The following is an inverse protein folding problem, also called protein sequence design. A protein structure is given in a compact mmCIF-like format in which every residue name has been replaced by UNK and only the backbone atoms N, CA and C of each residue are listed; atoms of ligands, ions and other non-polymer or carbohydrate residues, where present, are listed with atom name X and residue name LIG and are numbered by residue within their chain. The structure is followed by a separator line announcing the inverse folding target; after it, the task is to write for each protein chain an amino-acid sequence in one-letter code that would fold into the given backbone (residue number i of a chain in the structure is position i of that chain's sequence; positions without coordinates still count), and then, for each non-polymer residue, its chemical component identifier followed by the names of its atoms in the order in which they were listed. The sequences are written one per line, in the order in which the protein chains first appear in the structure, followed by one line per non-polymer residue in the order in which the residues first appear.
data_IF_255516444548
#
_entry.id   IF_255516444548
#
_cell.length_a   1.000
_cell.length_b   1.000
_cell.length_c   1.000
_cell.angle_alpha   90.00
_cell.angle_beta   90.00
_cell.angle_gamma   90.00
#
_symmetry.space_group_name_H-M   'P 1'
#
loop_
_entity.id
_entity.type
_entity.pdbx_description
1 polymer ?
#
# COMPACT_ATOMS: atom_id res chain seq x y z
N UNK A 1 3.29 4.35 11.65
CA UNK A 1 2.72 2.52 11.74
C UNK A 1 1.20 3.62 11.41
N UNK A 2 0.43 2.55 10.56
CA UNK A 2 -0.85 2.60 10.58
C UNK A 2 -1.51 2.19 11.70
N UNK A 3 -2.99 2.74 11.67
CA UNK A 3 -3.76 2.18 12.65
C UNK A 3 -5.22 1.76 12.23
N UNK A 4 -5.72 2.96 11.39
CA UNK A 4 -7.02 2.62 11.03
C UNK A 4 -7.57 3.34 10.06
N UNK A 5 -7.95 2.87 8.30
CA UNK A 5 -8.45 3.51 7.02
C UNK A 5 -9.73 2.99 7.08
N UNK A 6 -10.07 4.07 6.58
CA UNK A 6 -11.72 4.45 6.29
C UNK A 6 -12.12 4.96 4.64
N UNK A 7 -12.66 4.41 3.94
CA UNK A 7 -12.87 4.80 2.70
C UNK A 7 -14.48 4.71 1.99
N UNK A 8 -14.67 5.85 1.67
CA UNK A 8 -16.41 6.20 1.48
C UNK A 8 -16.52 6.43 -0.33
N UNK A 9 -17.67 6.04 -0.80
CA UNK A 9 -18.10 5.85 -2.24
C UNK A 9 -17.31 6.22 -2.88
N UNK A 10 -15.88 5.26 -2.98
CA UNK A 10 -14.69 5.12 -4.24
C UNK A 10 -14.92 4.08 -4.92
N UNK A 11 -14.67 3.92 -6.37
CA UNK A 11 -14.67 2.82 -7.10
C UNK A 11 -16.00 1.79 -7.16
N UNK A 12 -15.78 0.73 -6.55
CA UNK A 12 -16.28 -0.14 -6.27
C UNK A 12 -17.26 -0.58 -4.30
N UNK A 13 -16.18 0.35 -3.95
CA UNK A 13 -16.43 0.78 -2.15
C UNK A 13 -17.83 1.83 -2.14
N UNK A 14 -19.31 1.33 -1.65
CA UNK A 14 -20.62 2.60 -1.48
C UNK A 14 -20.41 3.08 -0.24
N UNK A 15 -20.76 2.28 0.74
CA UNK A 15 -20.84 2.96 1.86
C UNK A 15 -19.47 2.37 2.26
N UNK A 16 -19.21 3.40 3.62
CA UNK A 16 -17.66 3.25 4.02
C UNK A 16 -17.40 1.63 4.33
N UNK A 17 -16.12 2.07 4.49
CA UNK A 17 -15.03 0.42 4.68
C UNK A 17 -14.48 0.81 5.75
N UNK A 18 -14.13 0.42 6.81
CA UNK A 18 -13.20 0.50 7.63
C UNK A 18 -12.74 -0.71 7.81
N UNK A 19 -11.38 -0.57 7.79
CA UNK A 19 -10.06 -1.31 8.01
C UNK A 19 -9.12 -0.86 9.26
N UNK A 20 -9.18 -1.99 10.19
CA UNK A 20 -8.02 -1.65 11.29
C UNK A 20 -6.77 -2.72 12.01
N UNK A 21 -5.79 -2.57 12.23
CA UNK A 21 -4.51 -2.66 12.19
C UNK A 21 -4.46 -2.71 14.11
N UNK A 22 -5.34 -2.96 14.65
CA UNK A 22 -5.65 -2.70 16.52
C UNK A 22 -5.75 -3.88 16.97
N UNK A 23 -4.83 -4.57 17.57
CA UNK A 23 -4.77 -5.81 18.25
C UNK A 23 -6.39 -5.86 19.06
N UNK A 24 -7.06 -6.97 18.19
CA UNK A 24 -8.00 -7.14 18.98
C UNK A 24 -7.89 -8.14 20.69
N UNK A 25 -8.81 -8.56 21.21
CA UNK A 25 -9.10 -9.48 22.72
C UNK A 25 -8.00 -10.53 22.67
N UNK A 26 -7.71 -10.86 21.50
CA UNK A 26 -6.69 -12.00 21.47
C UNK A 26 -5.66 -12.46 21.68
N UNK A 27 -4.86 -13.66 22.10
CA UNK A 27 -3.42 -13.67 23.13
C UNK A 27 -2.91 -14.36 22.46
N UNK A 28 -3.41 -14.87 20.95
CA UNK A 28 -2.55 -16.04 19.55
C UNK A 28 -1.54 -15.31 19.28
N UNK A 29 -0.36 -16.01 18.98
CA UNK A 29 0.57 -15.00 18.60
C UNK A 29 1.54 -13.69 19.04
N UNK A 30 1.06 -13.30 20.26
CA UNK A 30 1.02 -11.81 20.67
C UNK A 30 2.93 -11.62 20.73
N UNK A 31 3.68 -12.66 20.57
CA UNK A 31 5.07 -12.27 21.07
C UNK A 31 5.34 -12.05 19.81
N UNK A 32 5.04 -12.42 18.36
CA UNK A 32 5.26 -12.33 16.94
C UNK A 32 4.76 -11.49 16.31
N UNK A 33 3.71 -11.56 16.15
CA UNK A 33 2.26 -10.57 15.06
C UNK A 33 2.15 -9.21 15.88
N UNK A 34 2.75 -8.64 16.81
CA UNK A 34 2.24 -8.03 17.38
C UNK A 34 2.83 -7.08 18.06
N UNK A 35 3.02 -5.29 17.87
CA UNK A 35 4.32 -4.82 19.09
C UNK A 35 2.93 -3.28 19.67
N UNK A 36 3.81 -3.24 20.80
CA UNK A 36 3.18 -1.81 21.62
C UNK A 36 3.71 -0.95 21.14
N UNK A 37 2.49 0.48 21.28
CA UNK A 37 2.80 1.27 20.76
C UNK A 37 3.25 2.41 21.79
N UNK A 38 4.57 3.19 21.77
CA UNK A 38 4.57 3.89 22.52
C UNK A 38 4.10 5.16 22.18
N UNK A 39 3.07 5.47 22.92
CA UNK A 39 2.13 6.85 22.63
C UNK A 39 1.40 6.78 23.75
N UNK A 40 0.78 8.17 24.07
CA UNK A 40 0.16 8.43 25.29
C UNK A 40 -1.27 7.87 25.95
N UNK A 41 -1.48 6.76 25.13
CA UNK A 41 -2.42 5.67 25.52
C UNK A 41 -1.75 4.65 24.82
N UNK A 42 -1.79 3.84 25.75
CA UNK A 42 -1.16 2.13 25.65
C UNK A 42 -2.19 1.50 24.69
N UNK A 43 -1.98 0.82 24.04
CA UNK A 43 -2.36 -0.11 22.48
C UNK A 43 -1.39 -1.04 21.67
N UNK A 44 -1.92 -1.82 21.36
CA UNK A 44 -1.37 -2.92 20.36
C UNK A 44 -1.23 -3.29 19.23
N UNK A 45 -0.71 -2.87 18.18
CA UNK A 45 -0.82 -2.69 16.60
C UNK A 45 -0.60 -4.07 16.15
N UNK A 46 -1.17 -4.88 14.98
CA UNK A 46 -0.74 -5.74 13.81
C UNK A 46 0.44 -5.33 13.23
N UNK A 47 0.88 -6.27 13.07
CA UNK A 47 2.54 -6.50 12.16
C UNK A 47 2.38 -6.48 10.90
N UNK A 48 0.92 -7.41 10.69
CA UNK A 48 0.39 -7.79 9.10
C UNK A 48 -1.39 -7.84 8.94
N UNK A 49 -1.92 -7.86 7.75
CA UNK A 49 -3.39 -7.96 7.98
C UNK A 49 -2.85 -8.90 6.08
N UNK A 50 -4.32 -9.82 5.96
CA UNK A 50 -4.49 -10.28 4.75
C UNK A 50 -5.52 -10.03 4.42
N UNK A 51 -6.27 -9.60 3.52
CA UNK A 51 -7.14 -9.78 2.87
C UNK A 51 -7.48 -10.70 1.57
N UNK A 52 -8.56 -11.28 1.86
CA UNK A 52 -8.99 -12.53 0.92
C UNK A 52 -10.18 -12.07 0.47
N UNK A 53 -10.49 -12.74 -0.83
CA UNK A 53 -11.74 -12.91 -2.00
C UNK A 53 -11.66 -13.32 -3.12
N UNK A 54 -12.43 -13.23 -3.90
CA UNK A 54 -12.78 -13.66 -5.10
C UNK A 54 -11.65 -12.91 -5.85
N UNK A 55 -11.95 -13.24 -7.44
CA UNK A 55 -12.03 -12.03 -8.51
C UNK A 55 -12.73 -11.30 -8.13
N UNK A 56 -12.38 -9.49 -8.70
CA UNK A 56 -13.39 -8.55 -8.93
C UNK A 56 -14.41 -8.65 -7.70
N UNK A 57 -13.84 -8.97 -6.23
CA UNK A 57 -14.42 -8.54 -4.96
C UNK A 57 -14.55 -7.02 -4.62
N UNK A 58 -13.52 -6.40 -5.10
CA UNK A 58 -12.77 -5.02 -4.89
C UNK A 58 -11.80 -5.21 -4.06
N UNK A 59 -10.68 -5.88 -3.85
CA UNK A 59 -9.28 -6.03 -3.03
C UNK A 59 -8.72 -4.92 -3.31
N UNK A 60 -8.32 -4.82 -5.05
CA UNK A 60 -7.25 -4.12 -5.47
C UNK A 60 -7.90 -2.49 -5.50
N UNK A 61 -9.64 -2.41 -5.65
CA UNK A 61 -10.23 -1.15 -5.36
C UNK A 61 -9.65 -0.70 -3.72
N UNK A 62 -9.67 -1.02 -2.72
CA UNK A 62 -9.26 -1.04 -1.28
C UNK A 62 -8.36 -0.54 -1.62
N UNK A 63 -7.15 -1.21 -2.16
CA UNK A 63 -5.87 -0.71 -1.91
C UNK A 63 -5.21 0.67 -2.45
N UNK A 64 -6.26 0.93 -3.68
CA UNK A 64 -6.03 1.91 -4.63
C UNK A 64 -6.61 3.11 -4.15
N UNK A 65 -7.42 2.87 -2.88
CA UNK A 65 -8.06 4.49 -2.45
C UNK A 65 -7.45 4.68 -1.52
N UNK A 66 -6.20 4.03 -0.57
CA UNK A 66 -4.84 4.67 0.09
C UNK A 66 -4.11 5.30 -0.91
N UNK A 67 -3.82 4.82 -2.22
CA UNK A 67 -3.07 4.71 -3.49
C UNK A 67 -3.65 6.15 -3.76
N UNK A 68 -4.81 6.26 -4.34
CA UNK A 68 -5.06 8.08 -4.65
C UNK A 68 -5.41 8.40 -3.52
N UNK A 69 -5.36 8.23 -2.31
CA UNK A 69 -5.20 9.30 -1.45
C UNK A 69 -4.26 9.66 -0.85
N UNK A 70 -3.25 9.07 -1.14
CA UNK A 70 -1.47 9.39 -0.97
C UNK A 70 -1.26 10.36 -2.38
N UNK A 71 -1.81 9.74 -3.55
CA UNK A 71 -1.31 10.58 -4.70
C UNK A 71 -2.14 11.76 -4.02
N UNK A 72 -3.27 12.61 -4.06
CA UNK A 72 -3.65 13.42 -3.77
C UNK A 72 -2.94 14.50 -2.58
N UNK A 73 -1.95 13.41 -1.58
CA UNK A 73 -1.48 14.39 -0.62
C UNK A 73 -0.61 14.83 -1.05
N UNK A 74 0.07 14.16 -1.98
CA UNK A 74 1.43 14.33 -2.40
C UNK A 74 1.59 15.19 -4.34
N UNK A 75 0.65 15.41 -4.91
CA UNK A 75 0.45 15.75 -5.86
C UNK A 75 -0.38 17.11 -5.69
N UNK A 76 -1.48 17.20 -5.47
CA UNK A 76 -2.30 18.27 -5.14
C UNK A 76 -1.79 20.06 -5.58
N UNK A 77 -0.79 20.06 -4.60
CA UNK A 77 -0.21 21.24 -4.55
C UNK A 77 1.00 21.36 -5.53
N UNK A 78 1.62 20.27 -5.41
CA UNK A 78 2.78 20.37 -5.88
C UNK A 78 2.71 20.53 -7.82
N UNK A 79 1.73 19.73 -8.31
CA UNK A 79 2.59 18.79 -9.61
C UNK A 79 0.81 19.54 -10.12
N UNK A 80 -0.84 19.60 -9.58
CA UNK A 80 -1.48 19.37 -10.21
C UNK A 80 -1.76 21.45 -10.75
N UNK A 81 -1.98 21.86 -11.75
CA UNK A 81 -2.78 23.19 -11.74
C UNK A 81 -4.30 23.44 -11.68
N UNK A 82 -4.69 24.58 -11.45
CA UNK A 82 -6.25 24.61 -11.16
C UNK A 82 -7.00 24.69 -12.31
N UNK A 83 -8.06 23.52 -11.98
CA UNK A 83 -8.83 22.86 -13.14
C UNK A 83 -8.67 21.24 -13.40
N UNK A 84 -6.86 20.95 -13.64
CA UNK A 84 -7.04 19.75 -13.12
C UNK A 84 -8.37 18.56 -12.61
N UNK A 85 -7.96 17.74 -12.81
CA UNK A 85 -9.20 16.99 -12.29
C UNK A 85 -7.93 15.81 -11.26
N UNK A 86 -8.75 15.60 -9.78
CA UNK A 86 -8.29 15.08 -9.10
C UNK A 86 -8.63 13.41 -9.39
N UNK A 87 -7.94 12.24 -9.07
CA UNK A 87 -8.01 10.92 -9.68
C UNK A 87 -9.22 10.47 -8.59
N UNK A 88 -9.80 10.72 -7.89
CA UNK A 88 -11.15 10.61 -7.56
C UNK A 88 -12.12 9.95 -8.87
N UNK A 89 -12.59 8.68 -8.51
CA UNK A 89 -13.94 8.02 -9.16
C UNK A 89 -14.77 7.63 -8.11
N UNK A 90 -16.34 8.02 -8.17
CA UNK A 90 -17.27 7.73 -7.03
C UNK A 90 -17.40 5.94 -7.45
N UNK A 91 -18.14 5.28 -6.30
CA UNK A 91 -19.17 4.66 -6.61
C UNK A 91 -20.10 4.76 -7.96
N UNK A 92 -20.09 4.46 -8.96
CA UNK A 92 -21.29 4.94 -10.01
C UNK A 92 -22.42 4.12 -10.01
N UNK A 93 -23.03 3.10 -9.31
CA UNK A 93 -23.64 1.81 -9.70
C UNK A 93 -25.17 2.46 -8.73
N UNK A 94 -25.01 3.81 -7.68
CA UNK A 94 -26.21 4.28 -7.07
C UNK A 94 -25.72 5.85 -7.74
N UNK A 95 -27.26 6.00 -7.59
CA UNK A 95 -27.59 7.44 -8.65
C UNK A 95 -27.22 8.55 -7.72
N UNK A 96 -27.31 8.12 -5.94
CA UNK A 96 -27.10 9.04 -4.81
C UNK A 96 -25.53 9.18 -4.66
N UNK A 97 -24.86 8.30 -4.74
CA UNK A 97 -23.20 8.14 -4.90
C UNK A 97 -22.34 8.96 -5.84
N UNK A 98 -23.27 8.27 -7.19
CA UNK A 98 -22.12 8.72 -8.51
C UNK A 98 -21.67 10.18 -8.87
N UNK A 99 -22.42 11.44 -7.84
CA UNK A 99 -22.32 13.19 -8.12
C UNK A 99 -21.81 13.40 -6.64
N UNK A 100 -21.70 11.87 -5.35
CA UNK A 100 -21.34 12.34 -4.39
C UNK A 100 -19.81 12.46 -3.82
N UNK A 101 -19.33 13.33 -3.38
CA UNK A 101 -17.69 13.43 -3.01
C UNK A 101 -17.17 11.79 -2.62
N UNK A 102 -16.50 11.22 -2.95
CA UNK A 102 -15.22 9.80 -2.19
C UNK A 102 -14.89 10.83 -1.08
N UNK A 103 -14.73 9.74 0.01
CA UNK A 103 -14.16 10.28 1.13
C UNK A 103 -13.29 8.99 1.57
N UNK A 104 -11.85 9.59 2.19
CA UNK A 104 -10.78 9.00 2.27
C UNK A 104 -10.23 9.94 3.97
N UNK A 105 -9.78 8.80 4.40
CA UNK A 105 -9.60 9.06 6.41
C UNK A 105 -8.47 7.46 6.62
N UNK A 106 -7.36 8.52 7.40
CA UNK A 106 -6.41 7.22 7.73
C UNK A 106 -5.66 8.02 9.28
N UNK A 107 -6.31 6.92 10.11
CA UNK A 107 -5.81 7.19 11.31
C UNK A 107 -3.90 6.79 11.71
N UNK A 108 -2.92 7.18 11.79
CA UNK A 108 -1.57 7.05 12.13
C UNK A 108 -0.67 7.21 13.10
N UNK A 109 0.51 6.88 13.51
CA UNK A 109 1.35 7.36 14.24
C UNK A 109 2.58 7.63 13.75
N UNK A 110 3.03 9.19 14.22
CA UNK A 110 4.07 9.30 14.00
C UNK A 110 4.83 10.04 14.89
N UNK A 111 6.35 9.45 15.10
CA UNK A 111 7.14 9.88 16.32
C UNK A 111 5.99 10.10 17.55
N UNK A 112 5.24 9.04 17.80
CA UNK A 112 4.49 8.77 19.22
C UNK A 112 3.18 9.34 19.39
N UNK A 113 2.87 10.31 18.19
CA UNK A 113 2.19 11.13 18.06
C UNK A 113 0.87 10.50 16.99
N UNK A 114 -0.03 10.36 17.59
CA UNK A 114 -1.28 9.73 16.99
C UNK A 114 -1.95 10.90 15.80
N UNK A 115 -1.85 11.03 14.46
CA UNK A 115 -3.03 11.49 13.69
C UNK A 115 -4.25 10.72 13.21
N UNK A 116 -5.64 11.76 13.08
CA UNK A 116 -6.51 11.33 12.13
C UNK A 116 -6.51 12.42 10.91
N UNK A 117 -6.30 12.11 9.84
CA UNK A 117 -6.38 12.76 8.76
C UNK A 117 -7.18 12.33 7.68
N UNK A 118 -8.32 13.22 7.12
CA UNK A 118 -9.13 12.52 6.10
C UNK A 118 -9.60 13.73 4.92
N UNK A 119 -10.24 13.83 3.94
CA UNK A 119 -10.89 14.97 3.37
C UNK A 119 -12.03 13.82 2.42
N UNK A 120 -13.05 14.38 1.67
CA UNK A 120 -13.71 14.24 0.54
C UNK A 120 -13.43 15.09 -0.46
N UNK A 121 -13.73 14.23 -1.61
CA UNK A 121 -13.78 15.06 -3.10
C UNK A 121 -14.28 14.48 -3.86
N UNK A 122 -14.16 15.14 -5.25
CA UNK A 122 -14.92 14.56 -6.66
C UNK A 122 -13.99 14.98 -7.32
N UNK A 123 -13.57 14.60 -8.89
CA UNK A 123 -13.29 14.64 -9.97
C UNK A 123 -12.44 16.17 -10.04
N UNK A 124 -13.24 17.06 -9.45
CA UNK A 124 -13.00 18.91 -9.90
C UNK A 124 -12.79 19.07 -8.69
N UNK A 125 -13.28 19.00 -7.10
CA UNK A 125 -12.80 19.46 -5.90
C UNK A 125 -12.53 18.75 -4.74
N UNK A 126 -11.75 19.56 -3.92
CA UNK A 126 -12.17 19.09 -2.40
C UNK A 126 -13.07 19.43 -1.44
N UNK A 127 -13.73 19.22 -1.01
CA UNK A 127 -14.94 19.19 -0.33
C UNK A 127 -14.61 19.54 0.96
N UNK A 128 -14.27 18.32 1.69
CA UNK A 128 -14.62 18.90 3.13
C UNK A 128 -12.67 18.12 2.96
N UNK A 129 -11.86 18.35 4.39
CA UNK A 129 -10.78 18.15 4.80
C UNK A 129 -10.20 18.52 6.34
N UNK A 130 -10.42 17.63 7.06
CA UNK A 130 -9.48 17.80 8.33
C UNK A 130 -8.20 17.33 9.00
N UNK A 131 -8.05 17.45 10.31
CA UNK A 131 -6.49 16.91 11.02
C UNK A 131 -6.99 17.12 12.31
N UNK A 132 -7.08 16.03 13.06
CA UNK A 132 -6.81 16.10 14.33
C UNK A 132 -5.52 15.22 14.83
N UNK A 133 -4.49 15.61 16.11
CA UNK A 133 -3.96 15.14 16.45
C UNK A 133 -3.68 14.72 18.08
N UNK A 134 -3.25 13.78 18.41
CA UNK A 134 -3.04 13.77 20.09
C UNK A 134 -2.13 13.37 20.39
N UNK A 135 -0.94 13.90 20.76
CA UNK A 135 0.43 14.27 21.45
C UNK A 135 0.30 14.27 22.38
N UNK A 136 -0.61 14.17 23.27
CA UNK A 136 -0.98 13.88 24.89
C UNK A 136 -2.19 13.10 25.21
N UNK A 137 -2.53 12.18 24.28
CA UNK A 137 -3.64 11.44 23.88
C UNK A 137 -5.15 12.12 23.89
N UNK A 138 -4.97 13.91 23.75
CA UNK A 138 -6.24 14.28 23.92
C UNK A 138 -6.29 14.84 22.85
N UNK A 139 -7.39 14.95 22.01
CA UNK A 139 -7.72 15.76 20.46
C UNK A 139 -7.57 17.00 20.61
N UNK A 140 -6.76 17.32 19.48
CA UNK A 140 -6.72 18.59 19.25
C UNK A 140 -7.01 18.58 17.54
N UNK A 141 -8.09 19.48 17.50
CA UNK A 141 -8.11 19.68 15.75
C UNK A 141 -7.42 20.89 15.42
N UNK A 142 -6.91 20.60 14.65
CA UNK A 142 -5.52 21.31 13.87
C UNK A 142 -6.07 22.60 12.84
N UNK A 143 -7.06 21.76 12.13
CA UNK A 143 -7.82 22.39 10.86
C UNK A 143 -9.05 21.36 10.44
N UNK A 144 -10.06 22.33 10.26
CA UNK A 144 -11.31 21.24 9.46
C UNK A 144 -11.56 22.96 7.81
N UNK A 145 -11.94 22.56 7.26
CA UNK A 145 -12.36 23.25 6.15
C UNK A 145 -13.25 22.52 5.48
N UNK A 146 -14.62 22.76 5.17
CA UNK A 146 -15.86 22.49 4.44
C UNK A 146 -15.94 23.51 3.30
N UNK A 147 -16.43 23.30 2.28
CA UNK A 147 -17.00 23.49 0.83
C UNK A 147 -18.42 23.97 1.29
N UNK A 148 -18.55 25.34 0.96
CA UNK A 148 -19.96 26.05 1.56
C UNK A 148 -20.53 26.36 0.02
N UNK A 149 -21.45 25.00 -0.65
CA UNK A 149 -21.91 25.17 -1.79
C UNK A 149 -22.65 26.78 -1.91
N UNK A 150 -23.48 27.31 -1.54
CA UNK A 150 -24.08 28.42 -1.39
C UNK A 150 -23.18 29.74 -1.33
N UNK A 151 -22.13 29.55 -0.92
CA UNK A 151 -21.06 30.85 -0.49
C UNK A 151 -20.10 30.71 -1.81
N UNK A 152 -20.32 29.64 -2.34
CA UNK A 152 -18.89 29.50 -3.74
C UNK A 152 -17.41 29.82 -2.91
N UNK A 153 -17.33 29.14 -1.39
CA UNK A 153 -16.13 29.38 -0.79
C UNK A 153 -15.89 28.18 0.51
N UNK A 154 -14.78 28.14 0.93
CA UNK A 154 -14.76 26.89 1.55
C UNK A 154 -14.75 27.89 3.02
N UNK A 155 -15.59 27.36 4.46
CA UNK A 155 -15.15 27.77 5.93
C UNK A 155 -14.26 27.15 6.72
N UNK A 156 -13.71 28.09 7.10
CA UNK A 156 -12.23 27.34 7.79
C UNK A 156 -12.82 27.43 9.42
N UNK A 157 -12.34 26.38 9.99
CA UNK A 157 -11.76 26.09 11.35
C UNK A 157 -10.30 25.75 11.41
N UNK A 158 -9.51 26.77 11.99
CA UNK A 158 -8.05 26.71 12.38
C UNK A 158 -7.91 26.49 14.15
N UNK A 159 -7.53 25.72 14.05
CA UNK A 159 -7.66 25.37 15.89
C UNK A 159 -6.19 25.95 16.24
N UNK A 160 -6.26 26.46 17.69
CA UNK A 160 -5.53 27.66 18.35
C UNK A 160 -4.12 26.39 18.42
N UNK A 161 -4.49 25.17 18.56
CA UNK A 161 -2.59 24.32 18.44
C UNK A 161 -2.46 24.32 17.23
N UNK A 162 -2.65 24.61 16.07
CA UNK A 162 -2.18 24.73 14.57
C UNK A 162 -1.08 25.95 14.96
N UNK A 163 0.58 26.16 14.51
CA UNK A 163 1.02 27.06 14.26
C UNK A 163 1.45 27.62 13.24
N UNK A 164 1.82 28.71 12.58
CA UNK A 164 2.73 29.04 11.26
C UNK A 164 2.23 29.88 10.72
N UNK A 165 2.18 29.98 9.52
CA UNK A 165 1.49 31.23 8.50
C UNK A 165 0.00 30.97 7.91
N UNK A 166 -0.95 30.34 9.16
CA UNK A 166 -2.07 29.64 8.19
C UNK A 166 -2.88 30.87 7.35
N UNK A 167 -2.88 31.93 7.82
CA UNK A 167 -3.28 33.10 6.67
C UNK A 167 -2.75 32.68 5.33
N UNK A 168 -1.79 33.08 5.19
CA UNK A 168 -0.89 32.60 3.87
C UNK A 168 -1.53 30.84 3.24
N UNK A 169 -1.46 30.39 4.06
CA UNK A 169 -1.41 28.82 3.12
C UNK A 169 -2.97 28.85 2.78
N UNK A 170 -3.81 29.15 3.78
CA UNK A 170 -5.16 28.84 3.32
C UNK A 170 -5.97 30.16 2.39
N UNK A 171 -5.39 31.19 1.97
CA UNK A 171 -5.17 32.19 1.00
C UNK A 171 -4.65 31.74 -0.23
N UNK A 172 -3.40 30.46 -0.58
CA UNK A 172 -2.77 29.76 -1.42
C UNK A 172 -3.45 28.42 -2.09
N UNK A 173 -4.22 28.31 -0.78
CA UNK A 173 -4.70 26.56 -1.16
C UNK A 173 -5.82 26.75 -2.51
N UNK A 174 -5.92 25.99 -3.25
CA UNK A 174 -6.56 25.86 -4.43
C UNK A 174 -8.06 25.20 -4.20
N UNK A 175 -8.79 25.30 -4.75
CA UNK A 175 -10.29 24.42 -4.52
C UNK A 175 -9.79 22.67 -4.84
N UNK A 176 -8.93 22.86 -5.90
CA UNK A 176 -8.35 21.39 -6.30
C UNK A 176 -7.10 20.73 -5.52
N UNK A 177 -6.89 21.35 -4.45
CA UNK A 177 -5.28 21.22 -3.71
C UNK A 177 -5.79 20.97 -2.07
N UNK A 178 -5.37 20.24 -1.80
CA UNK A 178 -4.98 20.09 -0.47
C UNK A 178 -4.39 20.90 0.54
N UNK A 179 -5.15 21.62 1.68
CA UNK A 179 -4.45 22.45 2.81
C UNK A 179 -3.15 22.01 3.40
N UNK A 180 -3.33 20.62 3.67
CA UNK A 180 -1.91 19.95 3.96
C UNK A 180 -0.72 19.79 3.43
N UNK A 181 -0.86 19.73 1.73
CA UNK A 181 0.18 19.51 1.20
C UNK A 181 0.29 21.25 0.40
N UNK A 182 -0.44 22.00 0.12
CA UNK A 182 -0.46 23.18 0.69
C UNK A 182 0.27 24.17 1.44
N UNK A 183 -0.23 23.63 2.72
CA UNK A 183 0.94 24.10 3.41
C UNK A 183 2.28 23.85 3.79
N UNK A 184 2.71 22.58 3.95
CA UNK A 184 4.08 21.64 3.43
C UNK A 184 4.76 22.34 2.37
N UNK A 185 4.08 22.65 1.56
CA UNK A 185 4.81 23.54 0.12
C UNK A 185 5.17 24.84 0.56
N UNK A 186 4.45 25.33 1.54
CA UNK A 186 5.39 26.78 2.21
C UNK A 186 5.50 26.45 3.25
N UNK A 187 6.25 25.29 3.71
CA UNK A 187 7.27 25.19 4.33
C UNK A 187 6.79 25.23 6.11
N UNK A 188 5.42 24.36 6.25
CA UNK A 188 4.73 24.04 7.44
C UNK A 188 5.74 23.16 8.10
N UNK A 189 6.77 23.36 9.02
CA UNK A 189 7.15 22.28 9.82
C UNK A 189 6.33 21.51 10.75
N UNK A 190 4.99 21.78 11.21
CA UNK A 190 4.18 21.21 12.48
C UNK A 190 3.47 20.31 11.31
N UNK A 191 3.03 20.42 10.29
CA UNK A 191 2.39 19.92 9.27
C UNK A 191 3.34 18.74 8.75
N UNK A 192 4.67 19.00 8.40
CA UNK A 192 5.35 18.18 7.60
C UNK A 192 5.71 16.75 7.93
N UNK A 193 5.26 16.45 9.11
CA UNK A 193 5.37 15.03 9.90
C UNK A 193 4.05 14.18 8.97
N UNK A 194 2.92 14.96 9.02
CA UNK A 194 1.64 14.33 8.73
C UNK A 194 1.96 13.64 7.20
N UNK A 195 2.61 15.09 6.34
CA UNK A 195 2.58 14.41 5.40
C UNK A 195 3.57 13.59 4.36
N UNK A 196 4.91 13.77 5.37
CA UNK A 196 6.15 13.20 5.61
C UNK A 196 5.71 11.49 5.66
N UNK A 197 4.93 11.16 6.04
CA UNK A 197 4.57 10.12 6.14
C UNK A 197 3.81 9.01 5.33
N UNK A 198 3.12 9.77 4.14
CA UNK A 198 2.68 9.31 3.23
C UNK A 198 3.57 9.26 2.01
N UNK A 199 4.16 10.25 2.34
CA UNK A 199 5.89 10.05 1.15
C UNK A 199 6.71 9.04 1.46
N UNK A 200 7.15 8.90 2.90
CA UNK A 200 8.26 8.11 3.73
C UNK A 200 8.04 7.26 4.18
N UNK A 201 6.59 6.73 5.03
CA UNK A 201 6.90 5.67 5.15
C UNK A 201 5.43 5.06 4.59
N UNK A 202 4.50 5.56 4.38
CA UNK A 202 3.70 4.60 3.13
C UNK A 202 4.06 4.05 1.60
N UNK A 203 4.24 2.48 2.01
CA UNK A 203 5.31 2.32 0.74
C UNK A 203 3.78 1.18 0.24
N UNK A 204 4.01 1.35 -1.52
CA UNK A 204 2.69 0.21 -2.37
C UNK A 204 3.22 -0.32 -3.42
N UNK A 205 2.78 -1.11 -3.68
CA UNK A 205 3.39 -1.84 -4.82
C UNK A 205 2.47 -1.24 -6.32
N UNK A 206 3.51 -0.82 -7.28
CA UNK A 206 2.38 -0.34 -8.11
C UNK A 206 1.79 -1.11 -9.29
N UNK A 207 0.66 -0.60 -10.45
CA UNK A 207 -0.30 -1.60 -10.82
C UNK A 207 1.38 -2.17 -12.04
N UNK A 208 1.35 -3.78 -11.45
CA UNK A 208 2.82 -4.02 -11.87
C UNK A 208 4.02 -4.57 -11.16
N UNK A 209 4.10 -4.52 -10.24
CA UNK A 209 4.67 -4.66 -8.82
C UNK A 209 5.83 -3.70 -8.75
N UNK A 210 6.85 -4.06 -7.88
CA UNK A 210 7.94 -3.51 -7.93
C UNK A 210 8.92 -3.71 -9.32
N UNK A 211 9.85 -2.68 -9.27
CA UNK A 211 10.82 -2.45 -10.54
C UNK A 211 12.35 -3.34 -9.87
N UNK A 212 12.84 -4.05 -10.26
CA UNK A 212 14.08 -4.70 -9.66
C UNK A 212 15.10 -3.55 -9.83
N UNK A 213 15.25 -2.46 -10.46
CA UNK A 213 15.70 -1.34 -9.73
C UNK A 213 16.24 -0.42 -8.42
N UNK A 214 15.46 -0.90 -7.64
CA UNK A 214 15.65 -0.54 -6.82
C UNK A 214 16.49 -1.34 -5.62
N UNK A 215 16.18 -3.24 -6.13
CA UNK A 215 17.20 -4.16 -5.26
C UNK A 215 18.03 -3.82 -5.58
N UNK A 216 18.26 -3.43 -7.77
CA UNK A 216 19.69 -3.45 -7.85
C UNK A 216 20.81 -2.57 -7.38
N UNK A 217 19.55 -1.12 -7.13
CA UNK A 217 20.41 0.09 -6.58
C UNK A 217 21.51 -0.47 -4.79
N UNK A 218 20.61 -1.60 -4.13
CA UNK A 218 21.48 -1.98 -2.84
C UNK A 218 22.16 -2.53 -3.29
N UNK A 219 22.38 -3.56 -4.21
CA UNK A 219 23.36 -4.34 -4.94
C UNK A 219 25.11 -3.57 -4.62
N UNK A 220 24.66 -2.26 -5.78
CA UNK A 220 25.72 -1.52 -6.20
C UNK A 220 26.11 -0.71 -4.52
N UNK A 221 25.60 -0.36 -3.72
CA UNK A 221 25.62 0.70 -2.52
C UNK A 221 25.60 -0.33 -1.23
N UNK A 222 26.90 -1.66 -1.60
CA UNK A 222 27.62 -2.25 -0.72
C UNK A 222 26.32 -3.23 0.44
N UNK A 223 25.02 -2.96 -0.07
CA UNK A 223 24.11 -4.15 0.87
C UNK A 223 23.91 -5.13 0.01
N UNK A 224 24.87 -5.79 -0.95
CA UNK A 224 24.59 -6.70 -1.96
C UNK A 224 24.38 -7.80 -0.87
N UNK A 225 24.99 -8.31 0.02
CA UNK A 225 24.66 -8.94 1.26
C UNK A 225 23.48 -9.15 1.89
N UNK A 226 23.14 -8.36 2.44
CA UNK A 226 21.50 -8.64 2.96
C UNK A 226 20.64 -9.07 1.55
N UNK A 227 20.45 -8.31 0.12
CA UNK A 227 20.33 -9.43 -0.85
C UNK A 227 19.82 -10.66 -1.17
N UNK A 228 21.28 -10.86 -1.68
CA UNK A 228 21.98 -12.71 -1.48
C UNK A 228 21.30 -13.10 0.04
N UNK A 229 21.48 -12.52 1.26
CA UNK A 229 20.88 -13.43 2.41
C UNK A 229 19.67 -13.71 1.83
N UNK A 230 18.51 -12.88 1.41
CA UNK A 230 17.27 -12.73 1.51
C UNK A 230 16.77 -13.74 0.51
N UNK A 231 17.79 -14.13 -1.02
CA UNK A 231 17.33 -14.78 -1.91
C UNK A 231 17.57 -16.05 -1.55
N UNK A 232 18.80 -16.49 -0.73
CA UNK A 232 19.16 -17.72 -0.31
C UNK A 232 18.15 -17.84 0.72
N UNK A 233 18.01 -17.47 1.66
CA UNK A 233 16.90 -17.55 2.69
C UNK A 233 15.32 -17.98 1.86
N UNK A 234 15.00 -17.28 0.55
CA UNK A 234 14.03 -17.61 -0.25
C UNK A 234 14.13 -19.09 -1.12
N UNK A 235 15.14 -19.93 -1.03
CA UNK A 235 15.70 -20.89 -1.32
C UNK A 235 15.85 -20.54 -3.05
N UNK A 236 16.32 -19.28 -3.60
CA UNK A 236 17.01 -18.70 -4.89
C UNK A 236 18.29 -18.87 -4.74
N UNK A 237 19.00 -20.16 -5.86
CA UNK A 237 20.42 -20.86 -6.05
C UNK A 237 20.66 -19.65 -6.91
N UNK A 238 20.66 -18.72 -6.49
CA UNK A 238 21.67 -17.63 -7.46
C UNK A 238 22.77 -17.21 -6.86
N UNK A 239 23.92 -17.27 -7.28
CA UNK A 239 25.20 -17.62 -6.81
C UNK A 239 25.97 -16.15 -6.57
N UNK A 240 25.80 -15.42 -7.63
CA UNK A 240 25.69 -13.95 -7.19
C UNK A 240 25.39 -12.98 -8.03
N UNK A 241 24.99 -11.79 -7.90
CA UNK A 241 24.35 -10.61 -8.81
C UNK A 241 25.45 -9.86 -8.93
N UNK A 242 25.19 -9.48 -10.30
CA UNK A 242 26.52 -8.44 -11.26
C UNK A 242 25.35 -7.56 -11.63
N UNK A 243 25.35 -6.11 -11.08
CA UNK A 243 25.09 -4.93 -11.57
C UNK A 243 26.11 -4.31 -13.13
N UNK A 244 25.43 -4.01 -13.61
CA UNK A 244 26.52 -3.46 -15.18
C UNK A 244 25.49 -2.00 -15.30
N UNK A 245 26.41 -1.05 -15.24
CA UNK A 245 26.00 0.60 -15.90
C UNK A 245 25.59 0.58 -17.14
N UNK A 246 24.33 0.07 -17.90
CA UNK A 246 24.82 0.28 -19.47
C UNK A 246 24.41 2.38 -19.95
N UNK A 247 24.85 2.79 -20.28
CA UNK A 247 24.31 3.96 -20.97
C UNK A 247 23.20 3.56 -22.31
N UNK A 248 21.96 4.15 -22.44
CA UNK A 248 20.96 4.18 -23.30
C UNK A 248 21.49 3.96 -24.33
N UNK A 249 21.13 2.98 -25.50
CA UNK A 249 21.43 3.28 -26.89
C UNK A 249 20.22 3.43 -27.86
N UNK A 250 20.04 4.13 -28.32
CA UNK A 250 18.89 4.43 -29.10
C UNK A 250 18.93 2.71 -30.35
N UNK A 251 19.88 2.01 -30.55
CA UNK A 251 19.69 1.33 -31.78
C UNK A 251 19.47 -0.19 -30.72
N UNK A 252 19.21 0.15 -29.39
CA UNK A 252 18.34 -1.23 -28.35
C UNK A 252 16.80 -0.83 -28.49
N UNK A 253 16.54 -0.67 -29.11
CA UNK A 253 14.72 0.25 -29.65
C UNK A 253 14.18 -0.86 -30.46
N UNK A 254 13.20 -1.68 -30.19
CA UNK A 254 12.50 -2.56 -31.17
C UNK A 254 12.55 -1.60 -32.56
N UNK A 255 12.43 -2.54 -33.76
CA UNK A 255 12.20 -1.56 -35.08
C UNK A 255 11.18 -1.33 -35.18
N UNK A 256 10.07 -1.64 -34.74
CA UNK A 256 9.14 -1.80 -35.12
C UNK A 256 8.16 -0.56 -34.48
N UNK A 257 9.05 -0.02 -33.64
CA UNK A 257 8.85 1.19 -32.59
C UNK A 257 7.88 2.40 -33.48
N UNK A 258 6.96 2.93 -33.01
CA UNK A 258 6.47 4.39 -33.56
C UNK A 258 7.17 5.29 -33.16
N UNK A 259 7.94 6.16 -34.69
CA UNK A 259 8.76 7.31 -34.41
C UNK A 259 8.88 8.16 -33.20
N UNK A 260 7.41 8.66 -33.63
CA UNK A 260 6.96 9.87 -32.14
C UNK A 260 7.30 9.33 -30.64
N UNK A 261 7.10 7.85 -30.50
CA UNK A 261 7.29 7.03 -29.17
C UNK A 261 8.90 7.20 -29.54
N UNK A 262 9.64 6.60 -30.01
CA UNK A 262 11.31 6.41 -30.75
C UNK A 262 11.93 7.88 -30.24
N UNK A 263 11.23 9.14 -30.11
CA UNK A 263 12.15 9.89 -30.16
C UNK A 263 11.92 10.08 -28.46
N UNK A 264 10.72 10.33 -28.37
CA UNK A 264 10.06 10.80 -26.81
C UNK A 264 10.87 9.86 -25.34
N UNK A 265 11.25 8.39 -26.15
CA UNK A 265 12.15 7.47 -25.26
C UNK A 265 13.47 7.72 -25.35
N UNK A 266 14.21 8.07 -26.90
CA UNK A 266 15.66 8.81 -26.57
C UNK A 266 15.44 10.17 -26.17
N UNK A 267 14.80 11.29 -25.67
CA UNK A 267 14.59 12.47 -25.03
C UNK A 267 14.74 12.07 -23.51
N UNK A 268 14.14 11.24 -23.40
CA UNK A 268 13.84 10.71 -21.53
C UNK A 268 15.22 10.04 -21.05
N UNK A 269 16.20 9.26 -21.97
CA UNK A 269 17.01 8.24 -21.70
C UNK A 269 18.34 8.70 -22.36
N UNK A 270 18.63 9.77 -23.02
CA UNK A 270 19.72 10.25 -23.75
C UNK A 270 21.11 10.30 -22.36
N UNK A 271 20.38 10.69 -21.51
CA UNK A 271 21.78 10.80 -19.97
C UNK A 271 21.35 9.99 -19.27
N UNK A 272 20.47 8.85 -19.16
CA UNK A 272 19.98 8.11 -17.71
C UNK A 272 21.28 6.91 -18.19
N UNK A 273 21.87 6.63 -16.93
CA UNK A 273 22.33 5.31 -16.88
C UNK A 273 21.80 4.35 -16.72
N UNK A 274 20.82 3.41 -17.48
CA UNK A 274 20.14 1.93 -16.43
C UNK A 274 20.90 1.25 -15.73
N UNK A 275 20.33 0.59 -15.16
CA UNK A 275 21.12 -0.17 -14.26
C UNK A 275 20.68 -2.00 -14.65
N UNK A 276 21.47 -3.11 -15.81
CA UNK A 276 21.72 -3.63 -16.06
C UNK A 276 21.71 -5.01 -15.34
N UNK A 277 20.81 -6.07 -15.21
CA UNK A 277 21.06 -7.20 -13.57
C UNK A 277 21.40 -8.12 -14.67
N UNK A 278 22.40 -9.00 -13.81
CA UNK A 278 22.74 -10.36 -14.28
C UNK A 278 22.95 -11.27 -13.25
N UNK A 279 22.45 -12.40 -13.25
CA UNK A 279 22.78 -13.96 -12.53
C UNK A 279 23.89 -14.02 -12.53
N UNK A 280 24.40 -14.67 -11.67
CA UNK A 280 25.10 -15.55 -11.65
C UNK A 280 25.19 -17.15 -10.91
N UNK A 281 25.29 -17.92 -11.66
CA UNK A 281 25.21 -19.38 -11.22
C UNK A 281 26.70 -20.39 -11.26
N UNK A 282 26.47 -21.63 -10.55
CA UNK A 282 27.59 -22.29 -10.68
C UNK A 282 27.38 -23.59 -11.74
N UNK A 283 27.78 -23.63 -13.08
CA UNK A 283 27.74 -24.42 -13.62
C UNK A 283 28.68 -26.07 -12.80
N UNK A 284 27.69 -27.21 -13.90
CA UNK A 284 28.55 -28.15 -13.36
C UNK A 284 29.73 -28.92 -13.48
N UNK A 285 30.58 -27.85 -14.07
CA UNK A 285 32.39 -27.88 -14.28
C UNK A 285 32.91 -27.02 -12.71
N UNK A 286 32.07 -26.49 -11.99
CA UNK A 286 32.32 -25.44 -10.94
C UNK A 286 32.65 -24.06 -11.45
N UNK A 287 32.37 -23.63 -12.99
CA UNK A 287 33.12 -22.62 -13.12
C UNK A 287 31.61 -21.73 -13.23
N UNK A 288 31.82 -20.48 -13.06
CA UNK A 288 30.61 -19.18 -12.90
C UNK A 288 29.78 -19.09 -14.50
N UNK A 289 28.29 -19.21 -14.29
CA UNK A 289 27.74 -18.76 -15.73
C UNK A 289 26.91 -17.79 -15.67
N UNK A 290 27.13 -16.88 -16.34
CA UNK A 290 26.36 -15.36 -15.99
C UNK A 290 24.76 -15.79 -16.91
N UNK A 291 23.75 -15.15 -16.39
CA UNK A 291 22.31 -14.87 -17.29
C UNK A 291 22.13 -14.00 -17.35
N UNK A 292 21.41 -13.11 -18.18
CA UNK A 292 20.60 -12.20 -18.50
C UNK A 292 19.43 -12.26 -17.54
N UNK A 293 18.82 -11.50 -16.63
CA UNK A 293 17.88 -10.97 -15.48
C UNK A 293 16.64 -11.40 -16.35
N UNK A 294 16.09 -11.53 -17.63
CA UNK A 294 15.37 -12.24 -17.97
C UNK A 294 15.22 -13.42 -18.64
N UNK A 295 16.24 -14.34 -18.16
CA UNK A 295 16.62 -15.37 -18.49
C UNK A 295 15.89 -16.29 -17.04
N UNK A 296 16.08 -15.31 -16.28
CA UNK A 296 15.47 -15.89 -15.15
C UNK A 296 13.82 -16.38 -14.84
N UNK A 297 13.66 -17.10 -13.91
CA UNK A 297 12.06 -17.47 -13.62
C UNK A 297 11.34 -15.96 -13.43
N UNK A 298 10.12 -15.99 -13.67
CA UNK A 298 9.23 -14.98 -13.24
C UNK A 298 9.50 -14.95 -11.36
N UNK A 299 9.35 -16.32 -10.91
CA UNK A 299 9.39 -16.02 -9.32
C UNK A 299 10.46 -15.75 -9.21
N UNK A 300 11.50 -15.81 -9.30
CA UNK A 300 13.21 -15.43 -9.05
C UNK A 300 13.09 -14.02 -9.28
N UNK A 301 12.63 -13.87 -10.54
CA UNK A 301 12.89 -11.88 -11.03
C UNK A 301 11.65 -11.34 -9.92
N UNK A 302 10.56 -11.92 -9.84
CA UNK A 302 9.41 -11.26 -8.58
C UNK A 302 10.25 -11.04 -7.40
N UNK A 303 11.35 -12.11 -6.17
CA UNK A 303 11.40 -12.25 -5.99
C UNK A 303 12.88 -11.23 -5.34
N UNK A 304 13.71 -11.36 -6.86
CA UNK A 304 14.39 -10.46 -6.70
C UNK A 304 14.15 -8.56 -6.37
N UNK A 305 13.34 -8.94 -7.26
CA UNK A 305 12.48 -7.13 -7.23
C UNK A 305 11.63 -7.19 -5.75
N UNK A 306 11.49 -7.79 -4.87
CA UNK A 306 10.83 -7.62 -3.90
C UNK A 306 12.36 -7.51 -2.72
N UNK A 307 13.53 -8.13 -2.68
CA UNK A 307 14.35 -8.04 -1.56
C UNK A 307 14.67 -6.47 -1.56
N UNK A 308 15.04 -5.76 -1.84
CA UNK A 308 15.09 -4.28 -1.78
C UNK A 308 13.95 -3.73 -0.90
N UNK A 309 13.26 -3.75 -1.65
CA UNK A 309 11.92 -3.24 -0.30
C UNK A 309 11.07 -3.45 0.46
N UNK A 310 11.47 -5.08 0.45
CA UNK A 310 11.39 -5.93 1.79
C UNK A 310 12.48 -5.76 3.01
N UNK A 311 13.22 -5.51 2.56
CA UNK A 311 14.76 -5.31 3.87
C UNK A 311 14.78 -3.56 4.43
N UNK A 312 14.28 -2.49 3.09
CA UNK A 312 13.92 -1.46 3.31
C UNK A 312 13.08 -1.30 4.43
N UNK A 313 12.23 -1.60 3.75
CA UNK A 313 10.45 -1.43 4.93
C UNK A 313 10.93 -2.43 6.16
N UNK A 314 11.53 -2.90 6.32
CA UNK A 314 11.76 -3.56 7.62
C UNK A 314 12.59 -3.13 8.34
N UNK A 315 13.77 -2.76 8.28
CA UNK A 315 14.85 -2.11 8.45
C UNK A 315 14.16 -0.44 8.66
N UNK A 316 13.47 0.25 8.29
CA UNK A 316 12.77 1.89 8.44
C UNK A 316 11.26 1.57 9.14
N UNK A 317 11.18 0.17 9.61
CA UNK A 317 9.55 0.32 10.11
C UNK A 317 8.12 0.65 9.20
N UNK A 318 8.50 0.71 7.58
CA UNK A 318 7.41 1.18 6.95
C UNK A 318 6.57 0.39 6.92
N UNK A 319 5.52 1.20 6.85
CA UNK A 319 3.91 0.20 6.19
C UNK A 319 4.30 0.18 4.54
N UNK A 320 3.41 -0.84 4.29
CA UNK A 320 3.97 -1.78 3.00
C UNK A 320 2.70 -2.27 2.71
N UNK A 321 1.65 -1.78 1.41
CA UNK A 321 0.59 -2.50 0.87
C UNK A 321 0.98 -3.29 -0.01
N UNK A 322 0.61 -4.49 -0.27
CA UNK A 322 0.88 -5.15 -1.77
C UNK A 322 -0.71 -5.86 -2.29
N UNK A 323 -0.68 -5.44 -3.27
CA UNK A 323 -1.85 -6.26 -4.37
C UNK A 323 -1.24 -7.55 -4.98
N UNK A 324 -1.81 -8.57 -4.72
CA UNK A 324 -1.63 -9.86 -5.09
C UNK A 324 -0.19 -10.50 -4.75
N UNK A 325 0.07 -10.73 -3.29
CA UNK A 325 1.33 -11.03 -2.63
C UNK A 325 1.48 -12.23 -3.20
N UNK A 326 1.01 -13.26 -3.85
CA UNK A 326 0.98 -14.77 -3.88
C UNK A 326 1.33 -14.48 -5.65
N UNK A 327 1.39 -13.68 -6.30
CA UNK A 327 1.02 -13.69 -8.17
C UNK A 327 2.58 -14.15 -8.34
N UNK A 328 2.83 -15.35 -9.15
CA UNK A 328 4.06 -16.13 -9.59
C UNK A 328 4.81 -16.41 -8.25
N UNK A 329 4.36 -16.78 -7.13
CA UNK A 329 5.47 -17.02 -5.90
C UNK A 329 4.56 -18.13 -5.40
N UNK A 330 5.08 -19.33 -5.05
CA UNK A 330 4.58 -20.58 -4.08
C UNK A 330 4.57 -20.37 -2.99
N UNK A 331 3.77 -20.77 -2.40
CA UNK A 331 3.19 -20.64 -1.01
C UNK A 331 3.73 -20.82 0.00
N UNK A 332 5.21 -21.48 -0.21
CA UNK A 332 6.22 -21.14 0.99
C UNK A 332 6.41 -20.00 1.02
N UNK A 333 6.87 -19.54 0.10
CA UNK A 333 7.53 -18.38 -0.19
C UNK A 333 6.81 -17.10 -0.33
N UNK A 334 5.52 -16.88 -0.18
CA UNK A 334 4.74 -15.91 0.38
C UNK A 334 4.63 -16.32 2.10
N UNK A 335 4.59 -17.63 2.57
CA UNK A 335 5.24 -17.78 4.03
C UNK A 335 6.06 -17.14 4.72
N UNK A 336 7.64 -17.52 3.94
CA UNK A 336 8.24 -16.39 4.55
C UNK A 336 8.30 -15.12 4.47
N UNK A 337 7.95 -14.32 3.20
CA UNK A 337 7.75 -13.19 3.05
C UNK A 337 6.72 -12.29 4.59
N UNK A 338 5.89 -12.91 4.77
CA UNK A 338 4.95 -12.74 5.96
C UNK A 338 5.67 -13.01 6.93
N UNK A 339 6.44 -13.79 7.64
CA UNK A 339 7.12 -14.68 8.06
C UNK A 339 8.14 -13.07 9.09
N UNK A 340 8.85 -12.58 8.00
CA UNK A 340 9.83 -11.71 8.03
C UNK A 340 9.00 -10.72 8.67
N UNK A 341 8.08 -10.09 8.78
CA UNK A 341 7.14 -9.05 9.60
C UNK A 341 6.62 -9.58 10.34
N UNK A 342 6.77 -11.07 10.61
CA UNK A 342 6.10 -11.41 12.35
C UNK A 342 7.29 -11.70 13.09
N UNK A 343 8.61 -11.97 12.49
CA UNK A 343 9.91 -11.81 13.40
C UNK A 343 11.09 -10.39 14.22
N UNK A 344 11.25 -10.25 15.26
CA UNK A 344 11.25 -9.20 15.79
C UNK A 344 12.90 -8.73 15.95
N UNK A 345 13.97 -10.23 15.06
CA UNK A 345 15.00 -10.25 15.24
C UNK A 345 15.23 -9.33 13.03
N UNK A 346 14.03 -10.02 12.18
CA UNK A 346 14.38 -9.27 10.90
C UNK A 346 13.38 -8.15 11.16
N UNK A 347 12.27 -7.52 11.98
CA UNK A 347 11.51 -6.74 11.93
C UNK A 347 11.61 -5.90 13.42
N UNK A 348 12.92 -5.37 13.41
CA UNK A 348 13.04 -4.49 14.67
C UNK A 348 12.07 -3.45 14.87
N UNK A 349 12.11 -2.92 13.77
CA UNK A 349 11.08 -1.61 13.86
C UNK A 349 10.18 -1.17 13.08
N UNK A 350 9.23 -2.43 13.70
CA UNK A 350 7.82 -2.76 13.63
C UNK A 350 7.37 -2.18 12.47
N UNK A 351 7.67 -2.79 11.27
CA UNK A 351 6.76 -2.68 9.68
C UNK A 351 5.71 -3.47 10.07
N UNK A 352 5.23 -2.83 9.10
CA UNK A 352 3.83 -3.24 9.08
C UNK A 352 3.76 -3.92 7.66
N UNK A 353 2.72 -5.09 7.10
CA UNK A 353 2.60 -5.57 5.45
C UNK A 353 0.67 -5.82 5.50
N UNK A 354 -0.02 -4.75 4.98
CA UNK A 354 -1.16 -5.16 4.37
C UNK A 354 -0.97 -5.88 3.18
N UNK A 355 -2.08 -7.00 3.01
CA UNK A 355 -1.89 -7.77 1.06
C UNK A 355 -3.25 -8.06 0.80
N UNK A 356 -3.42 -8.13 0.07
CA UNK A 356 -4.48 -9.08 -0.85
C UNK A 356 -3.93 -9.84 -1.54
N UNK A 357 -4.90 -11.18 -1.13
CA UNK A 357 -4.23 -12.76 -1.75
C UNK A 357 -6.24 -13.46 -1.85
N UNK A 358 -5.90 -14.78 -2.55
CA UNK A 358 -6.96 -15.62 -3.61
C UNK A 358 -6.43 -16.80 -2.73
N UNK A 359 -5.12 -17.35 -2.16
CA UNK A 359 -4.19 -18.15 -2.08
C UNK A 359 -4.45 -18.57 -0.51
N UNK A 360 -4.83 -19.72 -0.76
CA UNK A 360 -5.55 -19.83 0.45
C UNK A 360 -4.61 -21.06 1.54
N UNK A 361 -3.37 -21.23 1.37
CA UNK A 361 -2.61 -22.21 1.62
C UNK A 361 -2.01 -21.70 3.46
N UNK A 362 -2.12 -20.00 3.15
CA UNK A 362 -1.30 -20.01 4.47
C UNK A 362 -2.14 -19.25 5.36
N UNK A 363 -3.66 -19.34 5.35
CA UNK A 363 -4.36 -19.05 5.94
C UNK A 363 -4.90 -19.98 7.64
N UNK A 364 -4.38 -19.98 7.93
CA UNK A 364 -4.13 -20.80 9.00
C UNK A 364 -3.17 -20.35 10.62
N UNK A 365 -3.65 -20.71 11.64
CA UNK A 365 -3.77 -20.11 12.78
C UNK A 365 -2.32 -20.26 13.82
N UNK A 366 -1.31 -20.72 12.70
CA UNK A 366 0.05 -21.06 13.15
C UNK A 366 1.02 -19.20 12.28
N UNK A 367 0.24 -19.34 10.89
CA UNK A 367 0.45 -17.67 10.39
C UNK A 367 0.17 -16.64 11.01
N UNK A 368 -1.38 -16.43 11.15
CA UNK A 368 -2.18 -15.78 11.34
C UNK A 368 -3.21 -15.58 12.87
N UNK A 369 -3.16 -14.35 13.29
CA UNK A 369 -4.12 -14.18 14.29
C UNK A 369 -5.54 -13.85 13.50
N UNK A 370 -6.49 -14.28 14.40
CA UNK A 370 -8.01 -13.77 13.74
C UNK A 370 -8.23 -12.58 13.41
N UNK A 371 -7.75 -11.61 13.55
CA UNK A 371 -7.59 -10.18 13.90
C UNK A 371 -7.07 -9.89 12.81
N UNK A 372 -6.11 -10.30 11.93
CA UNK A 372 -5.11 -10.10 10.39
C UNK A 372 -5.92 -10.41 9.21
N UNK A 373 -6.60 -11.20 9.59
CA UNK A 373 -7.99 -12.05 8.00
C UNK A 373 -8.97 -11.15 8.30
N UNK A 374 -8.90 -10.66 6.91
CA UNK A 374 -9.80 -10.06 6.44
C UNK A 374 -10.69 -10.73 5.07
N UNK A 375 -11.71 -10.34 5.10
CA UNK A 375 -12.56 -11.02 3.73
C UNK A 375 -13.19 -9.66 2.99
N UNK A 376 -13.37 -10.01 1.52
CA UNK A 376 -13.69 -8.74 0.83
C UNK A 376 -14.57 -9.51 -0.46
N UNK A 377 -15.70 -9.30 -0.38
CA UNK A 377 -16.59 -9.48 -1.18
C UNK A 377 -17.85 -7.91 -2.25
N UNK A 378 -18.94 -8.92 -3.19
CA UNK A 378 -19.47 -7.93 -3.79
C UNK A 378 -20.75 -8.70 -2.97
N UNK A 379 -21.47 -7.15 -2.45
CA UNK A 379 -23.09 -7.72 -2.10
C UNK A 379 -24.28 -7.26 -3.49
N UNK A 380 -25.38 -7.43 -3.50
CA UNK A 380 -26.82 -7.19 -3.60
C UNK A 380 -26.21 -6.26 -5.25
N UNK A 381 -25.53 -4.90 -4.85
CA UNK A 381 -25.61 -4.20 -5.26
C UNK A 381 -24.49 -3.57 -6.33
N UNK A 382 -23.45 -5.25 -6.21
CA UNK A 382 -22.19 -4.96 -6.32
C UNK A 382 -21.50 -3.98 -5.81
N UNK A 383 -21.68 -3.30 -5.04
CA UNK A 383 -20.97 -2.79 -3.72
C UNK A 383 -19.74 -4.04 -3.03
N UNK A 384 -18.84 -3.57 -2.83
CA UNK A 384 -17.46 -3.43 -2.23
C UNK A 384 -18.06 -4.08 -0.34
N UNK A 385 -17.80 -4.99 0.32
CA UNK A 385 -17.69 -5.21 1.59
C UNK A 385 -16.12 -5.52 1.93
N UNK A 386 -16.00 -5.41 2.73
CA UNK A 386 -15.10 -5.86 3.81
C UNK A 386 -15.09 -5.83 4.99
N UNK A 387 -14.93 -7.03 5.84
CA UNK A 387 -14.85 -7.50 6.73
C UNK A 387 -14.01 -8.50 7.76
N UNK A 388 -14.27 -8.37 8.79
CA UNK A 388 -12.84 -9.22 9.82
C UNK A 388 -13.17 -10.44 9.83
N UNK A 389 -12.53 -11.72 9.64
CA UNK A 389 -12.88 -13.05 10.04
C UNK A 389 -13.08 -12.93 11.43
N UNK A 390 -13.21 -12.36 12.57
CA UNK A 390 -13.67 -11.90 14.01
C UNK A 390 -14.96 -11.89 14.40
N UNK A 391 -15.74 -11.30 12.88
CA UNK A 391 -17.14 -11.84 12.76
C UNK A 391 -17.77 -13.05 13.10
N UNK A 392 -17.08 -14.10 12.67
CA UNK A 392 -17.36 -15.75 12.60
C UNK A 392 -17.36 -16.10 13.74
N UNK A 393 -16.10 -15.64 15.02
CA UNK A 393 -16.10 -15.95 16.25
C UNK A 393 -15.57 -17.30 15.89
N UNK A 394 -14.10 -17.45 15.15
CA UNK A 394 -14.07 -19.00 14.83
C UNK A 394 -13.03 -19.39 15.83
N UNK A 395 -12.92 -20.97 16.48
CA UNK A 395 -12.29 -21.36 17.38
C UNK A 395 -11.00 -21.46 17.52
N UNK A 396 -10.21 -20.67 18.34
CA UNK A 396 -8.96 -20.43 18.46
C UNK A 396 -8.01 -22.11 18.60
N UNK A 397 -7.52 -22.37 18.13
CA UNK A 397 -6.44 -23.78 17.97
C UNK A 397 -7.74 -24.89 17.91
N UNK A 398 -8.23 -25.14 17.40
CA UNK A 398 -9.31 -26.10 16.80
C UNK A 398 -10.05 -25.92 15.39
N UNK A 399 -10.19 -24.74 15.01
CA UNK A 399 -10.53 -24.53 13.92
C UNK A 399 -9.55 -24.42 12.63
N UNK A 400 -9.60 -25.17 11.34
CA UNK A 400 -8.51 -25.31 10.25
C UNK A 400 -9.78 -23.75 9.71
N UNK A 401 -9.20 -22.66 9.37
CA UNK A 401 -9.25 -21.43 8.82
C UNK A 401 -9.76 -21.65 7.04
N UNK A 402 -8.62 -22.38 6.93
CA UNK A 402 -8.21 -22.89 5.33
C UNK A 402 -10.26 -23.45 4.66
N UNK A 403 -10.05 -24.48 5.79
CA UNK A 403 -11.19 -25.97 5.12
C UNK A 403 -12.61 -24.90 5.02
N UNK A 404 -12.37 -23.76 6.43
CA UNK A 404 -13.55 -23.76 6.76
C UNK A 404 -14.03 -22.35 5.83
N UNK A 405 -13.07 -21.23 5.40
CA UNK A 405 -13.34 -20.46 4.36
C UNK A 405 -13.56 -21.44 2.82
N UNK A 406 -12.91 -22.19 2.83
CA UNK A 406 -13.43 -23.36 1.03
C UNK A 406 -14.33 -23.79 0.90
N UNK A 407 -15.12 -24.22 2.27
CA UNK A 407 -16.11 -24.74 2.29
C UNK A 407 -17.51 -23.28 2.24
N UNK A 408 -16.84 -22.11 2.23
CA UNK A 408 -17.89 -20.73 2.28
C UNK A 408 -18.61 -20.32 3.45
N UNK A 409 -17.89 -20.86 5.18
CA UNK A 409 -18.35 -20.57 6.40
C UNK A 409 -18.25 -19.01 6.66
N UNK A 410 -17.46 -18.19 6.04
CA UNK A 410 -16.54 -16.91 5.88
C UNK A 410 -17.16 -15.95 4.60
N UNK A 411 -18.02 -16.62 3.87
CA UNK A 411 -18.16 -15.95 2.81
C UNK A 411 -16.99 -15.96 1.56
N UNK A 412 -17.20 -14.44 0.58
CA UNK A 412 -15.92 -14.16 0.08
C UNK A 412 -15.00 -15.59 -0.92
N UNK A 413 -16.45 -16.35 -1.45
CA UNK A 413 -16.15 -17.06 -2.70
C UNK A 413 -16.49 -17.09 -4.03
N UNK A 414 -15.69 -17.35 -5.08
CA UNK A 414 -16.63 -17.10 -6.15
C UNK A 414 -17.58 -18.16 -6.59
N UNK A 415 -18.85 -17.89 -7.12
CA UNK A 415 -20.19 -18.70 -7.27
C UNK A 415 -19.58 -18.75 -8.65
N UNK A 416 -19.15 -20.05 -9.11
CA UNK A 416 -18.84 -20.94 -10.35
C UNK A 416 -20.28 -21.69 -10.53
N UNK A 417 -21.09 -21.23 -12.05
CA UNK A 417 -21.74 -21.99 -12.36
C UNK A 417 -21.24 -22.74 -13.74
N UNK A 418 -22.15 -23.75 -14.12
CA UNK A 418 -21.62 -24.66 -15.19
C UNK A 418 -22.19 -23.88 -16.00
N UNK A 419 -21.10 -23.92 -17.21
CA UNK A 419 -21.38 -22.96 -18.47
C UNK A 419 -22.67 -24.14 -19.11
N UNK A 420 -23.45 -23.41 -19.57
CA UNK A 420 -24.62 -24.04 -20.52
C UNK A 420 -24.33 -24.06 -22.19
N UNK A 421 -23.89 -25.23 -22.37
CA UNK A 421 -23.82 -25.55 -24.20
C UNK A 421 -25.15 -25.31 -24.64
N UNK A 422 -24.67 -24.04 -25.53
CA UNK A 422 -26.23 -24.55 -26.35
C UNK A 422 -26.89 -25.46 -27.41
N UNK A 423 -27.82 -25.68 -26.58
CA UNK A 423 -28.45 -26.57 -27.41
C UNK A 423 -29.35 -26.47 -28.67
#
# INVERSE_FOLDING_TARGET
MLIEMNVANFRSLCGTQTFSLVKGKGDELATSNVFKVEAANEFELLRSAAIYGPNASGKSNFLRALQTMKHIVLESAASQQRGDRLPVTPFRLSVDTRQAPSEFEVTFLVDGVRYQYGFSATPEQIHEEWLLAYPKGRAQRWFTRVWAADKKQFEWELGSSLTGEKQLWQKSTRDNALFLSTAVQLNSEQLQPVFDWFKTTLRMSNVGGWAPSFSASLCENDEKSKVMEFLHAADIHIDDVLIEKKTFDPDDLPSDMPEALRDAVIGQMKDKKTLEIKTVHKGSDGKPVIFDFDEESDGTRKLFAFAGPWIDALENGYVLFIDELHDNLHPRLVRFLVELFHNSETNPNNAQLVFTTHETSILNQEVFRRDQVWFCEKDKDQATELYPLTDFSPRKGRENLELAYLSGRYGALPFVKKMRSAS
#
